data_IF_581767022514
#
_entry.id   IF_581767022514
#
_cell.length_a   1.000
_cell.length_b   1.000
_cell.length_c   1.000
_cell.angle_alpha   90.00
_cell.angle_beta   90.00
_cell.angle_gamma   90.00
#
_symmetry.space_group_name_H-M   'P 1'
#
loop_
_entity.id
_entity.type
_entity.pdbx_description
1 polymer ?
#
# COMPACT_ATOMS: atom_id res chain seq x y z
N UNK A 1 -6.21 -9.56 5.82
CA UNK A 1 -5.77 -7.86 6.42
C UNK A 1 -4.94 -8.11 7.28
N UNK A 2 -4.11 -9.06 7.79
CA UNK A 2 -2.95 -8.87 8.65
C UNK A 2 -2.03 -8.60 7.65
N UNK A 3 -1.67 -9.71 6.92
CA UNK A 3 -0.49 -9.14 5.88
C UNK A 3 -0.64 -8.37 4.65
N UNK A 4 -2.17 -6.96 4.44
CA UNK A 4 -1.73 -6.33 3.75
C UNK A 4 -1.60 -5.26 4.58
N UNK A 5 -1.30 -5.22 5.85
CA UNK A 5 -0.91 -4.38 7.08
C UNK A 5 0.49 -4.75 6.58
N UNK A 6 1.40 -5.60 7.24
CA UNK A 6 2.61 -5.76 7.03
C UNK A 6 2.58 -5.43 5.65
N UNK A 7 2.63 -5.21 4.34
CA UNK A 7 2.85 -5.28 3.42
C UNK A 7 3.12 -3.54 3.34
N UNK A 8 1.81 -2.85 3.40
CA UNK A 8 2.07 -1.75 3.56
C UNK A 8 3.36 -1.20 4.47
N UNK A 9 3.63 -1.42 5.75
CA UNK A 9 4.53 -1.47 6.87
C UNK A 9 5.84 -1.53 6.00
N UNK A 10 6.01 -2.45 5.50
CA UNK A 10 7.18 -2.94 4.26
C UNK A 10 7.33 -2.07 3.22
N UNK A 11 6.58 -1.68 2.62
CA UNK A 11 6.71 -0.48 1.43
C UNK A 11 6.93 0.80 2.25
N UNK A 12 6.35 1.32 3.61
CA UNK A 12 6.95 2.24 4.03
C UNK A 12 8.71 2.03 4.70
N UNK A 13 8.79 1.12 4.96
CA UNK A 13 10.06 1.23 5.87
C UNK A 13 11.21 0.51 4.61
N UNK A 14 10.72 0.02 3.37
CA UNK A 14 11.77 -0.77 2.26
C UNK A 14 11.53 0.04 1.17
N UNK A 15 12.80 0.93 0.69
CA UNK A 15 12.49 1.63 -0.60
C UNK A 15 12.56 0.77 -1.68
N UNK A 16 13.64 -0.18 -1.74
CA UNK A 16 13.44 -0.90 -2.88
C UNK A 16 12.06 -1.95 -2.95
N UNK A 17 11.52 -2.46 -1.83
CA UNK A 17 10.07 -3.20 -1.98
C UNK A 17 9.22 -2.26 -3.00
N UNK A 18 9.22 -0.81 -2.52
CA UNK A 18 8.95 0.30 -3.63
C UNK A 18 9.07 0.19 -4.90
N UNK A 19 10.81 0.44 -5.43
CA UNK A 19 10.62 0.17 -6.93
C UNK A 19 10.17 -1.07 -7.47
N UNK A 20 9.66 -2.05 -6.81
CA UNK A 20 9.31 -3.34 -7.30
C UNK A 20 8.11 -3.17 -7.63
N UNK A 21 7.49 -2.28 -6.61
CA UNK A 21 5.83 -2.07 -6.65
C UNK A 21 5.97 -1.12 -8.15
N UNK A 22 6.57 0.04 -8.16
CA UNK A 22 6.61 0.33 -9.62
C UNK A 22 6.95 0.02 -11.17
N UNK A 23 7.37 -1.60 -10.85
CA UNK A 23 7.23 -2.33 -12.30
C UNK A 23 5.79 -2.99 -12.41
N UNK A 24 5.15 -2.81 -11.48
CA UNK A 24 3.84 -3.55 -11.26
C UNK A 24 2.89 -2.97 -12.46
N UNK A 25 2.14 -3.02 -12.87
CA UNK A 25 0.91 -2.12 -13.44
C UNK A 25 -0.69 -2.47 -13.41
N UNK A 26 -0.52 -3.65 -12.87
CA UNK A 26 -1.95 -4.00 -12.02
C UNK A 26 -2.93 -4.65 -10.69
N UNK A 27 -3.31 -4.62 -10.02
CA UNK A 27 -3.83 -4.97 -9.44
C UNK A 27 -3.37 -7.04 -9.50
N UNK A 28 -3.03 -7.28 -9.60
CA UNK A 28 -2.95 -8.89 -10.23
C UNK A 28 -1.90 -9.22 -9.96
N UNK A 29 -0.91 -7.97 -10.44
CA UNK A 29 0.47 -7.77 -10.55
C UNK A 29 1.05 -7.67 -9.24
N UNK A 30 0.53 -6.60 -8.71
CA UNK A 30 1.54 -6.45 -7.13
C UNK A 30 0.81 -7.58 -6.11
N UNK A 31 -0.52 -8.25 -6.34
CA UNK A 31 -0.75 -9.48 -5.40
C UNK A 31 0.14 -10.40 -5.81
N UNK A 32 0.61 -10.75 -7.04
CA UNK A 32 1.53 -11.74 -7.45
C UNK A 32 2.82 -11.27 -6.51
N UNK A 33 3.30 -10.23 -6.90
CA UNK A 33 4.80 -9.96 -5.90
C UNK A 33 4.87 -10.15 -4.70
N UNK A 34 3.55 -9.19 -4.10
CA UNK A 34 3.20 -9.77 -3.07
C UNK A 34 3.25 -10.74 -1.92
N UNK A 35 2.59 -11.78 -3.36
CA UNK A 35 2.08 -13.80 -2.88
C UNK A 35 4.29 -14.49 -3.10
N UNK A 36 4.97 -13.81 -3.99
CA UNK A 36 6.16 -14.01 -3.81
C UNK A 36 7.07 -13.98 -2.70
N UNK A 37 6.61 -12.34 -2.30
CA UNK A 37 7.07 -12.13 -0.88
C UNK A 37 6.36 -12.46 0.27
N UNK A 38 5.56 -13.23 0.04
CA UNK A 38 5.19 -14.26 1.19
C UNK A 38 3.60 -13.56 1.80
N UNK A 39 3.08 -12.17 1.15
CA UNK A 39 2.19 -11.91 1.39
C UNK A 39 1.15 -12.41 0.78
N UNK A 40 -0.19 -12.45 1.39
CA UNK A 40 -1.52 -12.56 0.52
C UNK A 40 -2.66 -12.15 0.93
N UNK A 41 -3.08 -11.48 -0.07
CA UNK A 41 -4.11 -10.00 0.56
C UNK A 41 -4.75 -10.01 -1.07
N UNK A 42 -6.10 -9.40 -0.87
CA UNK A 42 -6.79 -9.11 -2.05
C UNK A 42 -7.00 -7.44 -1.94
N UNK A 43 -6.91 -6.62 -3.19
CA UNK A 43 -7.42 -5.43 -2.99
C UNK A 43 -7.83 -4.58 -1.87
N UNK A 44 -9.41 -5.31 -2.00
CA UNK A 44 -10.33 -4.91 -0.85
C UNK A 44 -9.49 -4.99 0.78
N UNK A 45 -8.82 -5.99 0.81
CA UNK A 45 -7.72 -6.08 2.17
C UNK A 45 -7.00 -5.40 2.41
N UNK A 46 -6.35 -4.49 1.02
CA UNK A 46 -5.06 -3.57 1.38
C UNK A 46 -5.82 -2.10 1.38
N UNK A 47 -7.15 -1.87 0.98
CA UNK A 47 -7.88 -1.02 1.24
C UNK A 47 -8.17 -0.85 3.04
N UNK A 48 -9.04 -2.05 3.29
CA UNK A 48 -9.52 -1.86 4.64
C UNK A 48 -8.28 -2.14 5.63
N UNK A 49 -6.66 -2.60 5.15
CA UNK A 49 -5.63 -2.17 5.80
C UNK A 49 -5.33 -0.91 5.63
N UNK A 50 -5.23 -0.38 4.77
CA UNK A 50 -4.59 1.01 4.85
C UNK A 50 -5.73 2.27 5.61
N UNK A 51 -7.08 2.11 5.64
CA UNK A 51 -7.88 2.73 6.49
C UNK A 51 -8.00 2.70 8.03
N UNK A 52 -7.34 1.28 8.29
CA UNK A 52 -7.48 0.91 9.59
C UNK A 52 -5.69 1.39 10.23
N UNK A 53 -4.89 1.66 9.42
CA UNK A 53 -3.52 2.21 9.84
C UNK A 53 -3.62 3.76 10.14
N UNK A 54 -4.37 3.99 8.96
CA UNK A 54 -4.90 5.48 8.73
C UNK A 54 -5.32 6.53 10.24
N UNK A 55 -6.25 5.58 10.44
CA UNK A 55 -7.34 5.63 11.88
C UNK A 55 -6.59 5.41 13.37
N UNK A 56 -5.58 4.55 13.06
CA UNK A 56 -4.67 4.74 14.13
C UNK A 56 -3.10 5.76 14.07
N UNK A 57 -2.57 6.46 13.22
CA UNK A 57 -1.83 7.47 12.62
C UNK A 57 -2.45 8.55 14.07
N UNK A 58 -1.52 8.91 14.78
CA UNK A 58 -1.52 9.77 15.91
C UNK A 58 -0.92 11.60 15.50
N UNK A 59 -0.33 11.12 14.63
CA UNK A 59 0.72 12.53 13.69
C UNK A 59 0.21 12.43 12.56
N UNK A 60 0.27 13.47 11.60
CA UNK A 60 -0.03 13.98 10.35
C UNK A 60 0.96 13.42 9.34
N UNK A 61 2.30 13.58 10.00
CA UNK A 61 3.26 13.24 9.12
C UNK A 61 2.94 11.54 9.36
N UNK A 62 3.06 10.80 10.11
CA UNK A 62 2.72 9.26 9.98
C UNK A 62 1.83 8.59 8.86
N UNK A 63 0.30 9.95 9.15
CA UNK A 63 -0.61 9.39 8.26
C UNK A 63 -0.05 9.94 6.49
N UNK A 64 0.57 10.89 6.02
CA UNK A 64 1.67 11.30 4.71
C UNK A 64 2.09 10.66 4.00
N UNK A 65 3.16 9.80 4.86
CA UNK A 65 4.14 8.51 4.72
C UNK A 65 3.23 7.15 4.43
N UNK A 66 2.02 7.35 5.14
CA UNK A 66 1.21 5.65 5.06
C UNK A 66 0.20 6.02 3.32
N UNK A 67 -0.18 7.82 3.34
CA UNK A 67 -0.95 7.76 2.14
C UNK A 67 0.04 8.04 0.97
N UNK A 68 1.64 8.25 0.77
CA UNK A 68 2.11 7.93 -0.47
C UNK A 68 2.76 7.13 -0.39
N UNK A 69 2.44 5.62 0.41
CA UNK A 69 3.04 4.01 0.04
C UNK A 69 1.34 3.82 -0.58
N UNK A 70 0.29 4.41 0.18
CA UNK A 70 -0.79 4.01 -0.58
C UNK A 70 -1.07 4.13 -2.15
N UNK A 71 -0.76 5.58 -2.23
CA UNK A 71 -0.82 6.44 -3.37
C UNK A 71 0.10 5.99 -4.64
N UNK A 72 1.62 5.56 -4.09
CA UNK A 72 1.92 4.42 -5.09
C UNK A 72 1.33 3.37 -5.65
N UNK A 73 0.67 2.45 -5.05
CA UNK A 73 0.35 1.52 -4.97
C UNK A 73 -1.00 1.51 -5.97
N UNK A 74 -1.68 3.02 -5.80
CA UNK A 74 -3.22 3.09 -6.73
C UNK A 74 -2.34 3.61 -8.34
N UNK A 75 -1.38 4.16 -7.84
CA UNK A 75 -0.99 5.17 -9.65
C UNK A 75 -0.43 3.47 -10.46
N UNK A 76 0.36 2.62 -9.85
CA UNK A 76 0.89 1.45 -10.39
C UNK A 76 -0.24 0.40 -11.03
N UNK A 77 -1.28 0.61 -10.23
CA UNK A 77 -2.50 -0.28 -10.28
C UNK A 77 -3.41 0.30 -11.25
N UNK A 78 -2.90 1.21 -11.97
CA UNK A 78 -4.08 2.22 -12.89
C UNK A 78 -5.09 3.18 -12.13
N UNK A 79 -5.24 2.99 -10.83
CA UNK A 79 -6.70 3.77 -10.41
C UNK A 79 -6.25 5.22 -9.59
N UNK A 80 -7.14 6.29 -9.83
CA UNK A 80 -6.23 7.47 -9.57
C UNK A 80 -6.34 7.86 -8.08
N UNK A 81 -5.33 8.19 -7.61
CA UNK A 81 -4.88 8.06 -6.17
C UNK A 81 -5.81 9.10 -5.92
N UNK A 82 -6.61 8.61 -4.65
CA UNK A 82 -7.14 9.55 -3.53
C UNK A 82 -6.71 10.30 -2.72
N UNK A 83 -6.56 11.61 -3.53
CA UNK A 83 -6.13 12.65 -2.60
C UNK A 83 -7.31 13.04 -1.83
N UNK A 84 -6.86 12.77 -0.53
CA UNK A 84 -7.60 13.14 0.27
C UNK A 84 -7.21 14.66 0.68
N UNK A 85 -7.87 15.44 -0.02
CA UNK A 85 -7.67 16.86 0.97
C UNK A 85 -8.11 16.31 1.82
N UNK A 86 -7.02 16.96 2.96
CA UNK A 86 -7.34 17.30 4.84
C UNK A 86 -6.98 18.61 4.96
#
# INVERSE_FOLDING_TARGET
MQDAMKFLYKLKENSDTRKVLYTCNSHSEVEEKAREMGYVFTHQEIEDAYRSILLKCQNRDEAEVINDVFNSYLIVTGENPVFLSV
#
